data_IF_069920935466
#
_entry.id   IF_069920935466
#
_cell.length_a   1.000
_cell.length_b   1.000
_cell.length_c   1.000
_cell.angle_alpha   90.00
_cell.angle_beta   90.00
_cell.angle_gamma   90.00
#
_symmetry.space_group_name_H-M   'P 1'
#
loop_
_entity.id
_entity.type
_entity.pdbx_description
1 polymer ?
#
# COMPACT_ATOMS: atom_id res chain seq x y z
N UNK A 1 17.63 -5.53 -7.63
CA UNK A 1 16.54 -4.63 -7.02
C UNK A 1 15.99 -5.30 -5.89
N UNK A 2 15.96 -4.80 -4.67
CA UNK A 2 15.19 -4.61 -3.28
C UNK A 2 13.48 -4.96 -3.86
N UNK A 3 12.87 -5.64 -3.51
CA UNK A 3 11.58 -5.81 -4.07
C UNK A 3 10.73 -5.09 -2.88
N UNK A 4 10.86 -3.16 -3.85
CA UNK A 4 9.98 -2.09 -3.18
C UNK A 4 8.29 -3.01 -3.16
N UNK A 5 8.14 -2.48 -1.16
CA UNK A 5 6.73 -2.44 -1.31
C UNK A 5 6.28 -0.97 -0.79
N UNK A 6 4.55 -1.29 -1.23
CA UNK A 6 4.77 0.67 -1.08
C UNK A 6 3.16 0.31 -0.27
N UNK A 7 3.39 1.30 1.09
CA UNK A 7 2.13 1.39 1.64
C UNK A 7 0.92 2.66 1.21
N UNK A 8 -0.27 2.20 0.26
CA UNK A 8 -1.16 3.33 0.37
C UNK A 8 -1.89 3.61 0.88
N UNK A 9 -1.77 4.82 1.19
CA UNK A 9 -3.18 5.33 2.27
C UNK A 9 -3.78 6.25 1.62
N UNK A 10 -5.72 6.01 1.97
CA UNK A 10 -6.71 6.73 1.29
C UNK A 10 -6.92 8.29 2.70
N UNK A 11 -7.89 8.48 2.64
CA UNK A 11 -8.26 9.62 3.85
C UNK A 11 -8.55 9.18 5.37
N UNK A 12 -8.46 7.91 5.07
CA UNK A 12 -8.65 6.99 6.41
C UNK A 12 -7.64 6.32 7.05
N UNK A 13 -6.50 6.21 6.14
CA UNK A 13 -5.18 5.76 6.65
C UNK A 13 -4.30 4.57 5.87
N UNK A 14 -4.10 3.95 6.52
CA UNK A 14 -3.18 2.71 5.48
C UNK A 14 -4.34 1.92 4.88
N UNK A 15 -4.49 2.02 3.74
CA UNK A 15 -5.27 1.45 2.92
C UNK A 15 -5.08 -0.19 2.60
N UNK A 16 -3.89 -0.41 1.61
CA UNK A 16 -3.48 -1.60 1.24
C UNK A 16 -1.35 -1.31 1.56
N UNK A 17 -1.01 -2.48 1.43
CA UNK A 17 0.43 -2.88 1.61
C UNK A 17 0.49 -3.99 0.51
N UNK A 18 1.80 -3.66 -0.73
CA UNK A 18 2.04 -4.66 -1.63
C UNK A 18 3.20 -4.05 -2.47
N UNK A 19 3.28 -5.14 -3.56
CA UNK A 19 4.34 -4.62 -4.60
C UNK A 19 4.02 -3.64 -5.40
N UNK A 20 4.42 -3.00 -5.79
CA UNK A 20 4.37 -1.62 -6.88
C UNK A 20 4.76 -2.55 -7.99
N UNK A 21 3.52 -2.41 -9.09
CA UNK A 21 3.58 -2.94 -10.57
C UNK A 21 3.63 -2.05 -11.19
N UNK A 22 2.52 -0.68 -10.84
CA UNK A 22 2.71 0.91 -11.66
C UNK A 22 1.64 1.54 -11.39
N UNK A 23 2.20 2.94 -11.40
CA UNK A 23 1.13 4.03 -11.09
C UNK A 23 1.03 4.51 -12.83
N UNK A 24 -0.68 4.69 -13.04
CA UNK A 24 -0.85 5.39 -14.33
C UNK A 24 -0.71 6.68 -13.82
N UNK A 25 0.48 7.51 -14.93
CA UNK A 25 0.54 8.74 -15.16
C UNK A 25 -0.50 10.18 -15.30
N UNK A 26 -1.48 9.28 -15.99
CA UNK A 26 -3.35 10.35 -16.17
C UNK A 26 -3.84 10.55 -15.13
N UNK A 27 -4.01 9.61 -14.33
CA UNK A 27 -5.24 10.11 -12.97
C UNK A 27 -4.60 9.08 -11.62
N UNK A 28 -3.24 8.24 -11.72
CA UNK A 28 -2.44 8.34 -10.30
C UNK A 28 -2.99 6.93 -9.99
N UNK A 29 -3.88 6.36 -10.50
CA UNK A 29 -4.46 4.45 -10.19
C UNK A 29 -2.77 4.15 -9.88
N UNK A 30 -3.13 3.64 -8.64
CA UNK A 30 -1.63 2.55 -8.19
C UNK A 30 -1.99 1.05 -8.68
N UNK A 31 -1.17 0.00 -9.09
CA UNK A 31 -1.68 -1.47 -9.50
C UNK A 31 -0.40 -1.93 -8.26
N UNK A 32 -1.03 -2.70 -7.52
CA UNK A 32 -0.37 -3.44 -6.81
C UNK A 32 -0.65 -4.96 -6.70
N UNK A 33 0.56 -6.24 -6.27
CA UNK A 33 0.70 -7.25 -6.64
C UNK A 33 1.16 -7.78 -5.19
N UNK A 34 0.36 -8.63 -5.05
CA UNK A 34 0.51 -9.35 -3.58
C UNK A 34 0.24 -8.05 -2.59
N UNK A 35 -0.57 -7.82 -2.38
CA UNK A 35 -1.46 -6.54 -1.77
C UNK A 35 -2.13 -7.04 -0.51
N UNK A 36 -1.89 -6.79 0.66
CA UNK A 36 -2.50 -6.81 1.92
C UNK A 36 -3.65 -5.56 1.99
N UNK A 37 -4.91 -6.02 2.20
CA UNK A 37 -5.92 -4.91 2.83
C UNK A 37 -5.51 -4.95 4.43
N UNK A 38 -5.18 -3.73 4.73
CA UNK A 38 -4.83 -3.74 5.77
C UNK A 38 -6.27 -3.72 7.09
N UNK A 39 -6.92 -2.86 6.92
CA UNK A 39 -8.24 -3.25 7.89
C UNK A 39 -9.26 -4.54 7.48
N UNK A 40 -9.06 -5.03 6.51
CA UNK A 40 -9.84 -6.25 6.51
C UNK A 40 -8.98 -7.20 6.87
N UNK A 41 -7.60 -7.41 6.79
CA UNK A 41 -6.63 -8.50 6.94
C UNK A 41 -7.01 -9.52 5.81
N UNK A 42 -6.78 -9.29 4.77
CA UNK A 42 -6.56 -10.39 3.67
C UNK A 42 -5.90 -10.20 2.53
N UNK A 43 -5.29 -11.04 1.85
CA UNK A 43 -4.28 -10.87 0.62
C UNK A 43 -4.84 -10.71 -0.53
N UNK A 44 -4.79 -10.16 -1.52
CA UNK A 44 -5.27 -10.08 -2.84
C UNK A 44 -4.06 -10.07 -3.84
N UNK A 45 -4.38 -11.08 -5.00
CA UNK A 45 -3.16 -11.45 -5.81
C UNK A 45 -3.07 -9.51 -6.76
N UNK A 46 -3.91 -9.45 -7.21
CA UNK A 46 -3.73 -8.16 -7.79
C UNK A 46 -5.16 -7.04 -7.18
N UNK A 47 -4.71 -5.78 -7.53
CA UNK A 47 -5.11 -4.65 -6.72
C UNK A 47 -5.21 -3.26 -7.95
N UNK A 48 -6.26 -2.50 -8.15
CA UNK A 48 -6.26 -1.30 -8.70
C UNK A 48 -6.84 -0.43 -7.74
N UNK A 49 -6.09 0.47 -7.16
CA UNK A 49 -6.49 1.62 -6.17
C UNK A 49 -6.40 3.19 -7.00
N UNK A 50 -7.97 3.26 -7.28
CA UNK A 50 -7.97 4.78 -7.67
C UNK A 50 -7.33 5.45 -7.45
N UNK A 51 -6.56 6.21 -8.36
CA UNK A 51 -6.31 7.84 -7.79
C UNK A 51 -6.84 8.85 -7.23
N UNK A 52 -7.85 9.34 -7.44
CA UNK A 52 -9.03 10.24 -6.47
C UNK A 52 -9.11 9.53 -5.23
N UNK A 53 -8.81 8.47 -4.79
CA UNK A 53 -8.99 7.51 -3.34
C UNK A 53 -7.40 7.83 -3.17
N UNK A 54 -6.28 7.65 -3.64
CA UNK A 54 -4.73 7.97 -2.73
C UNK A 54 -4.59 8.81 -2.44
N UNK A 55 -4.01 9.20 -0.85
CA UNK A 55 -3.46 10.17 -0.58
C UNK A 55 -1.73 10.48 -0.37
N UNK A 56 -1.66 9.03 -0.05
CA UNK A 56 0.06 9.21 0.32
C UNK A 56 0.01 8.00 -0.39
N UNK A 57 1.57 7.76 -0.65
CA UNK A 57 2.32 6.21 -0.99
C UNK A 57 3.61 6.74 -0.28
N UNK A 58 3.35 5.43 0.34
CA UNK A 58 5.24 5.02 1.09
C UNK A 58 5.64 3.81 0.34
N UNK A 59 7.03 4.21 0.10
CA UNK A 59 7.73 3.10 -0.26
C UNK A 59 8.63 2.61 1.45
N UNK A 60 8.71 1.65 1.15
CA UNK A 60 9.11 0.34 2.35
C UNK A 60 9.54 -0.80 2.07
N UNK A 61 11.30 -0.48 2.59
CA UNK A 61 12.17 -1.78 2.40
C UNK A 61 11.52 -3.01 3.23
N UNK A 62 12.03 -4.19 2.95
CA UNK A 62 11.26 -5.56 3.95
C UNK A 62 11.75 -5.30 5.01
N UNK A 63 12.92 -4.88 5.86
CA UNK A 63 13.33 -4.50 6.73
C UNK A 63 12.19 -3.35 7.62
N UNK A 64 11.82 -2.63 7.32
CA UNK A 64 11.40 -1.55 7.80
C UNK A 64 9.60 -1.65 8.07
N UNK A 65 9.29 -2.72 7.08
CA UNK A 65 7.68 -3.23 6.75
C UNK A 65 7.51 -3.20 8.19
N UNK A 66 8.21 -4.28 9.25
CA UNK A 66 7.65 -4.88 10.47
C UNK A 66 7.40 -3.39 11.70
N UNK A 67 8.12 -2.72 11.45
CA UNK A 67 8.42 -1.36 12.14
C UNK A 67 7.20 -0.63 11.70
N UNK A 68 6.95 -0.59 10.89
CA UNK A 68 5.42 0.29 10.32
C UNK A 68 4.77 -0.30 10.68
N UNK A 69 4.43 -1.46 10.26
CA UNK A 69 2.87 -2.39 10.49
C UNK A 69 2.71 -2.19 11.95
N UNK A 70 3.81 -2.49 13.21
CA UNK A 70 3.54 -1.65 14.61
C UNK A 70 3.11 -0.79 14.64
N UNK A 71 3.73 0.56 13.99
CA UNK A 71 3.13 1.79 14.16
C UNK A 71 1.09 1.87 13.97
N UNK A 72 1.46 1.33 12.56
CA UNK A 72 -0.12 0.97 12.42
C UNK A 72 -1.20 0.19 13.26
N UNK A 73 -0.75 -0.95 14.13
CA UNK A 73 -1.38 -1.38 15.08
C UNK A 73 -1.70 -0.23 16.32
N UNK A 74 -1.04 0.76 16.56
CA UNK A 74 -0.94 1.45 17.36
C UNK A 74 -1.93 2.71 17.58
N UNK A 75 -2.23 2.77 16.33
CA UNK A 75 -2.97 4.18 15.71
C UNK A 75 -4.93 3.82 16.23
N UNK A 76 -5.03 2.91 16.31
CA UNK A 76 -6.31 2.37 16.54
C UNK A 76 -6.82 2.34 17.97
#
# INVERSE_FOLDING_TARGET
KEYEKVIVYDSYGALYIGRLAGIDPTNLNVFLVNALNVRSNYVINKVLVRGDVVKRIEYVTDNELPRVLEKLKKKD
#
